data_IF_397535344492
#
_entry.id   IF_397535344492
#
_cell.length_a   1.000
_cell.length_b   1.000
_cell.length_c   1.000
_cell.angle_alpha   90.00
_cell.angle_beta   90.00
_cell.angle_gamma   90.00
#
_symmetry.space_group_name_H-M   'P 1'
#
loop_
_entity.id
_entity.type
_entity.pdbx_description
1 polymer ?
#
# COMPACT_ATOMS: atom_id res chain seq x y z
N UNK A 1 22.15 -19.03 -1.46
CA UNK A 1 20.78 -18.95 -1.12
C UNK A 1 20.51 -20.89 -1.87
N UNK A 2 19.25 -21.20 -1.68
CA UNK A 2 19.31 -23.03 -1.90
C UNK A 2 17.90 -23.30 -2.85
N UNK A 3 18.21 -23.53 -3.63
CA UNK A 3 16.92 -24.08 -4.27
C UNK A 3 16.13 -25.47 -4.66
N UNK A 4 14.74 -25.79 -4.85
CA UNK A 4 14.58 -27.10 -5.31
C UNK A 4 14.32 -28.08 -3.84
N UNK A 5 13.55 -27.25 -2.85
CA UNK A 5 13.31 -28.17 -1.63
C UNK A 5 12.14 -28.51 -1.66
N UNK A 6 11.48 -29.50 -0.86
CA UNK A 6 10.36 -29.45 -0.99
C UNK A 6 9.64 -28.42 0.18
N UNK A 7 8.68 -28.19 0.00
CA UNK A 7 7.64 -27.20 1.29
C UNK A 7 7.20 -28.25 2.59
N UNK A 8 7.35 -29.30 2.55
CA UNK A 8 7.11 -30.29 4.05
C UNK A 8 8.63 -30.54 4.42
N UNK A 9 9.54 -29.86 4.17
CA UNK A 9 11.28 -29.91 4.78
C UNK A 9 10.91 -29.03 5.53
N UNK A 10 11.41 -29.47 6.84
CA UNK A 10 11.47 -28.39 8.04
C UNK A 10 12.79 -27.99 7.80
N UNK A 11 13.02 -26.84 8.66
CA UNK A 11 13.86 -25.88 8.60
C UNK A 11 15.18 -25.89 8.93
N UNK A 12 15.14 -26.89 10.42
CA UNK A 12 16.23 -27.18 10.86
C UNK A 12 17.30 -28.49 10.38
N UNK A 13 16.42 -28.85 9.21
CA UNK A 13 16.79 -30.38 8.10
C UNK A 13 17.44 -29.54 7.32
N UNK A 14 16.40 -28.45 6.67
CA UNK A 14 17.69 -27.60 5.82
C UNK A 14 18.88 -27.35 6.14
N UNK A 15 18.95 -26.79 7.83
CA UNK A 15 19.98 -26.00 8.21
C UNK A 15 21.10 -26.83 8.51
N UNK A 16 20.75 -28.51 9.29
CA UNK A 16 21.55 -29.26 8.94
C UNK A 16 22.33 -29.98 7.77
N UNK A 17 21.32 -30.11 6.53
CA UNK A 17 22.05 -30.30 5.30
C UNK A 17 22.68 -29.29 4.92
N UNK A 18 22.89 -28.32 4.77
CA UNK A 18 23.63 -26.98 4.21
C UNK A 18 24.98 -27.19 5.42
N UNK A 19 24.74 -27.35 6.82
CA UNK A 19 26.30 -27.63 7.48
C UNK A 19 26.88 -28.87 6.97
N UNK A 20 26.41 -29.61 6.41
CA UNK A 20 27.59 -30.66 5.70
C UNK A 20 28.03 -30.23 4.82
N UNK A 21 28.35 -28.76 4.35
CA UNK A 21 29.37 -28.42 3.43
C UNK A 21 30.14 -27.70 4.13
N UNK A 22 31.38 -28.03 4.02
CA UNK A 22 32.73 -27.18 4.67
C UNK A 22 32.86 -25.90 4.38
N UNK A 23 32.93 -25.35 3.17
CA UNK A 23 33.23 -24.33 3.02
C UNK A 23 31.98 -23.27 3.42
N UNK A 24 30.84 -23.82 4.47
CA UNK A 24 29.78 -22.45 4.23
C UNK A 24 29.69 -22.59 5.80
N UNK A 25 30.25 -23.42 6.38
CA UNK A 25 29.93 -23.65 7.99
C UNK A 25 28.82 -23.50 8.83
N UNK A 26 28.15 -22.58 9.93
CA UNK A 26 27.36 -22.58 10.61
C UNK A 26 26.20 -21.96 9.45
N UNK A 27 25.17 -22.18 9.33
CA UNK A 27 23.99 -22.23 8.75
C UNK A 27 22.52 -21.36 9.41
N UNK A 28 22.00 -20.09 9.14
CA UNK A 28 20.93 -20.27 9.35
C UNK A 28 19.50 -18.99 8.14
N UNK A 29 18.49 -20.51 7.76
CA UNK A 29 17.57 -19.52 7.24
C UNK A 29 17.10 -18.38 7.85
N UNK A 30 16.96 -17.48 6.67
CA UNK A 30 16.59 -16.15 6.89
C UNK A 30 15.05 -15.56 6.13
N UNK A 31 15.05 -16.52 5.10
CA UNK A 31 13.52 -16.34 4.66
C UNK A 31 13.27 -17.83 4.08
N UNK A 32 12.10 -17.92 2.90
CA UNK A 32 11.70 -19.00 2.12
C UNK A 32 10.75 -18.15 0.91
N UNK A 33 10.99 -18.77 -0.25
CA UNK A 33 10.03 -18.43 -0.72
C UNK A 33 9.30 -19.78 -1.79
N UNK A 34 8.01 -19.84 -1.61
CA UNK A 34 7.31 -20.91 -2.61
C UNK A 34 7.67 -20.55 -3.72
N UNK A 35 7.94 -21.66 -4.73
CA UNK A 35 7.66 -21.09 -6.53
C UNK A 35 6.53 -22.22 -6.99
N UNK A 36 5.58 -21.61 -7.39
CA UNK A 36 4.19 -22.47 -7.69
C UNK A 36 4.44 -23.46 -8.96
N UNK A 37 4.63 -22.73 -9.93
CA UNK A 37 5.39 -23.79 -11.11
C UNK A 37 6.34 -24.79 -11.04
N UNK A 38 7.49 -24.97 -10.07
CA UNK A 38 8.14 -26.12 -9.81
C UNK A 38 7.91 -26.57 -8.45
N UNK A 39 6.83 -25.72 -7.83
CA UNK A 39 6.54 -26.84 -6.62
C UNK A 39 7.38 -27.31 -5.65
N UNK A 40 8.44 -26.45 -5.99
CA UNK A 40 9.91 -26.08 -5.03
C UNK A 40 9.89 -24.80 -3.69
N UNK A 41 10.47 -24.73 -2.87
CA UNK A 41 11.09 -23.93 -1.64
C UNK A 41 12.38 -23.36 -2.68
N UNK A 42 12.85 -21.45 -2.45
CA UNK A 42 13.92 -21.66 -2.54
C UNK A 42 13.82 -20.50 -1.20
N UNK A 43 15.16 -21.26 -0.50
CA UNK A 43 15.74 -20.98 0.61
C UNK A 43 16.70 -19.83 0.84
N UNK A 44 16.23 -18.92 1.77
CA UNK A 44 17.50 -17.67 2.37
C UNK A 44 18.42 -17.96 3.05
N UNK A 45 19.93 -18.28 2.93
CA UNK A 45 20.94 -18.85 3.90
C UNK A 45 21.61 -17.44 4.24
N UNK A 46 21.88 -17.21 5.79
CA UNK A 46 22.64 -16.67 6.26
C UNK A 46 23.93 -17.52 7.07
N UNK A 47 25.00 -17.07 6.19
CA UNK A 47 26.50 -18.37 6.63
C UNK A 47 27.28 -17.15 8.05
N UNK A 48 27.64 -18.09 9.02
CA UNK A 48 27.78 -17.08 10.52
C UNK A 48 29.24 -17.14 10.55
N UNK A 49 30.30 -17.45 9.44
CA UNK A 49 31.52 -17.52 9.15
C UNK A 49 31.70 -17.07 7.72
N UNK A 50 32.85 -16.54 7.56
CA UNK A 50 33.32 -16.64 6.47
C UNK A 50 33.40 -17.45 5.17
N UNK A 51 32.63 -17.12 4.42
CA UNK A 51 32.67 -18.32 3.03
C UNK A 51 33.40 -17.60 2.25
N UNK A 52 34.47 -19.05 1.74
CA UNK A 52 34.90 -18.82 0.21
C UNK A 52 33.82 -19.65 -0.55
N UNK A 53 33.10 -18.18 -1.64
CA UNK A 53 32.00 -18.63 -2.67
C UNK A 53 32.85 -19.54 -3.82
N UNK A 54 34.05 -19.63 -4.03
CA UNK A 54 34.42 -20.66 -4.83
C UNK A 54 34.42 -22.21 -4.77
N UNK A 55 34.23 -22.19 -3.09
CA UNK A 55 34.93 -23.38 -2.36
C UNK A 55 33.24 -24.03 -2.60
N UNK A 56 31.92 -23.41 -2.44
CA UNK A 56 30.65 -23.80 -2.63
C UNK A 56 30.12 -24.87 -3.88
N UNK A 57 29.59 -25.82 -3.64
CA UNK A 57 29.49 -26.72 -4.81
C UNK A 57 27.99 -26.42 -5.54
N UNK A 58 27.68 -26.34 -6.54
CA UNK A 58 26.60 -25.68 -7.43
C UNK A 58 25.27 -26.70 -6.74
N UNK A 59 25.63 -27.69 -7.05
CA UNK A 59 24.36 -28.99 -6.59
C UNK A 59 24.86 -29.62 -4.90
N UNK A 60 23.98 -30.00 -4.33
CA UNK A 60 24.46 -30.44 -3.14
C UNK A 60 23.13 -32.03 -3.40
N UNK A 61 23.04 -33.04 -2.84
CA UNK A 61 22.58 -34.51 -3.06
C UNK A 61 21.99 -34.70 -1.49
N UNK A 62 20.80 -34.65 -1.20
CA UNK A 62 20.45 -34.77 0.43
C UNK A 62 20.28 -35.74 0.84
N UNK A 63 19.46 -36.96 -0.31
CA UNK A 63 18.75 -38.07 -0.15
C UNK A 63 18.68 -38.42 -1.96
N UNK A 64 18.81 -40.20 -1.93
CA UNK A 64 18.76 -40.75 -3.11
C UNK A 64 17.63 -40.19 -4.09
N UNK A 65 18.28 -39.28 -5.39
CA UNK A 65 16.92 -38.69 -6.19
C UNK A 65 16.93 -37.04 -5.74
N UNK A 66 17.26 -36.65 -4.69
CA UNK A 66 16.80 -35.14 -4.65
C UNK A 66 18.48 -34.70 -4.40
N UNK A 67 18.28 -33.54 -5.15
CA UNK A 67 18.93 -32.49 -5.36
C UNK A 67 18.48 -31.13 -5.36
N UNK A 68 19.46 -30.18 -4.36
CA UNK A 68 19.42 -28.92 -4.17
C UNK A 68 20.41 -28.09 -5.34
N UNK A 69 19.93 -26.86 -5.61
CA UNK A 69 20.73 -26.43 -6.23
C UNK A 69 21.35 -25.22 -5.39
N UNK A 70 22.42 -24.51 -5.12
CA UNK A 70 22.93 -23.56 -4.21
C UNK A 70 23.91 -22.52 -5.29
N UNK A 71 23.50 -21.51 -5.18
CA UNK A 71 23.56 -20.03 -5.24
C UNK A 71 24.26 -19.12 -4.30
N UNK A 72 25.57 -18.62 -4.68
CA UNK A 72 26.25 -17.68 -3.54
C UNK A 72 26.32 -16.66 -4.93
N UNK A 73 26.29 -15.17 -4.28
CA UNK A 73 26.63 -14.27 -4.66
C UNK A 73 28.19 -13.68 -4.06
N UNK A 74 28.91 -13.69 -4.76
CA UNK A 74 30.65 -12.71 -4.58
C UNK A 74 29.64 -11.35 -4.09
N UNK A 75 30.36 -10.82 -2.90
CA UNK A 75 30.24 -9.70 -2.53
C UNK A 75 31.96 -8.88 -3.65
N UNK A 76 31.83 -8.62 -4.54
CA UNK A 76 32.69 -8.18 -5.29
C UNK A 76 34.01 -7.33 -4.25
N UNK A 77 34.67 -7.43 -3.42
CA UNK A 77 35.54 -5.86 -2.64
C UNK A 77 35.98 -5.59 -3.49
N UNK A 78 35.53 -4.43 -4.23
CA UNK A 78 35.96 -3.73 -5.02
C UNK A 78 36.57 -1.83 -4.40
N UNK A 79 37.15 -2.36 -3.33
CA UNK A 79 37.30 -1.19 -2.16
C UNK A 79 38.31 -0.07 -2.80
N UNK A 80 39.56 -1.17 -3.33
CA UNK A 80 40.42 -0.32 -3.79
C UNK A 80 40.10 0.43 -5.27
N UNK A 81 39.45 0.29 -6.19
CA UNK A 81 39.10 0.66 -7.37
C UNK A 81 38.24 1.76 -7.11
N UNK A 82 37.04 1.91 -6.81
CA UNK A 82 36.62 2.81 -6.26
C UNK A 82 37.46 3.79 -6.02
N UNK A 83 37.95 4.09 -4.91
CA UNK A 83 38.77 5.01 -4.56
C UNK A 83 39.57 5.33 -5.20
N UNK A 84 40.30 4.93 -6.22
CA UNK A 84 41.14 5.10 -7.45
C UNK A 84 40.26 5.73 -8.38
N UNK A 85 38.99 5.50 -8.68
CA UNK A 85 38.12 6.17 -9.95
C UNK A 85 37.60 7.20 -9.10
N UNK A 86 37.73 7.41 -7.89
CA UNK A 86 37.05 8.20 -7.06
C UNK A 86 38.10 9.86 -6.90
N UNK A 87 39.01 9.46 -6.75
CA UNK A 87 40.81 10.42 -6.74
C UNK A 87 40.61 10.47 -8.33
N UNK A 88 40.90 10.19 -9.48
CA UNK A 88 40.50 10.86 -10.79
C UNK A 88 39.74 11.45 -11.29
N UNK A 89 38.25 10.70 -10.86
CA UNK A 89 36.92 12.00 -11.11
C UNK A 89 36.92 12.76 -10.24
N UNK A 90 37.21 13.10 -8.94
CA UNK A 90 37.99 14.84 -8.58
C UNK A 90 38.86 15.80 -8.96
N UNK A 91 39.69 14.81 -9.14
CA UNK A 91 40.89 15.39 -10.42
C UNK A 91 40.34 16.13 -11.98
N UNK A 92 39.80 14.95 -12.43
CA UNK A 92 39.10 15.85 -13.93
C UNK A 92 38.47 16.85 -13.48
N UNK A 93 37.55 16.96 -12.48
CA UNK A 93 36.94 18.04 -11.95
C UNK A 93 37.36 18.91 -11.63
N UNK A 94 38.58 19.56 -11.52
CA UNK A 94 39.37 20.12 -10.55
C UNK A 94 39.06 20.32 -8.57
N UNK A 95 38.74 19.10 -8.35
CA UNK A 95 38.24 18.90 -6.99
C UNK A 95 39.53 17.58 -6.28
N UNK A 96 39.70 18.09 -5.34
CA UNK A 96 40.45 17.36 -4.02
C UNK A 96 39.66 16.19 -3.28
N UNK A 97 39.90 15.52 -2.91
CA UNK A 97 40.19 14.93 -1.84
C UNK A 97 39.38 15.43 -0.70
N UNK A 98 40.27 16.71 -0.25
CA UNK A 98 39.76 17.63 0.75
C UNK A 98 38.63 18.50 0.64
N UNK A 99 38.34 18.51 -0.61
CA UNK A 99 37.15 19.29 -0.90
C UNK A 99 36.01 18.42 -0.45
N UNK A 100 35.82 17.12 -0.64
CA UNK A 100 34.78 16.32 -0.08
C UNK A 100 35.05 15.84 1.71
N UNK A 101 36.22 15.64 1.96
CA UNK A 101 36.11 16.28 3.75
C UNK A 101 35.35 16.90 4.34
N UNK A 102 35.72 18.14 3.57
CA UNK A 102 35.21 19.58 3.78
C UNK A 102 33.42 19.74 4.10
N UNK A 103 33.12 18.71 3.24
CA UNK A 103 31.23 18.49 2.97
C UNK A 103 31.13 17.90 4.09
N UNK A 104 32.12 16.77 4.17
CA UNK A 104 31.47 15.57 5.06
C UNK A 104 31.90 15.58 6.52
N UNK A 105 32.44 16.97 7.00
CA UNK A 105 33.01 17.19 8.43
C UNK A 105 31.51 18.31 9.17
N UNK A 106 30.99 17.58 10.16
CA UNK A 106 29.91 17.85 10.74
C UNK A 106 30.56 19.46 11.59
N UNK A 107 31.90 19.91 11.20
CA UNK A 107 32.06 21.14 11.70
C UNK A 107 32.43 22.22 10.75
N UNK A 108 31.18 22.85 11.07
CA UNK A 108 30.65 24.19 10.35
C UNK A 108 32.19 25.07 10.61
N UNK A 109 33.07 25.41 9.51
CA UNK A 109 34.40 26.00 9.17
C UNK A 109 33.77 27.45 9.65
N UNK A 110 34.04 28.49 10.47
CA UNK A 110 33.65 29.23 10.99
C UNK A 110 33.63 30.46 10.31
N UNK A 111 33.23 30.87 8.91
CA UNK A 111 33.37 31.48 7.78
C UNK A 111 32.54 32.05 6.81
N UNK A 112 31.27 31.37 6.70
CA UNK A 112 30.15 31.48 5.94
C UNK A 112 28.91 32.30 6.69
N UNK A 113 28.83 33.81 6.44
CA UNK A 113 27.55 34.36 6.54
C UNK A 113 26.12 33.57 6.95
N UNK A 114 26.04 33.18 8.09
CA UNK A 114 25.04 32.43 8.94
C UNK A 114 23.54 32.38 7.82
N UNK A 115 23.50 33.91 7.05
CA UNK A 115 21.80 34.36 6.61
C UNK A 115 22.35 33.10 5.50
N UNK A 116 23.60 32.57 4.53
CA UNK A 116 23.43 31.98 3.44
C UNK A 116 23.23 30.59 4.02
N UNK A 117 23.29 30.42 4.75
CA UNK A 117 23.73 29.24 5.36
C UNK A 117 21.81 28.62 6.05
N UNK A 118 21.51 29.80 6.57
CA UNK A 118 19.93 29.85 7.27
C UNK A 118 18.82 29.77 5.93
N UNK A 119 19.43 30.48 4.46
CA UNK A 119 18.72 30.51 3.61
C UNK A 119 18.75 28.92 2.80
N UNK A 120 20.16 28.94 2.63
CA UNK A 120 20.57 27.60 1.90
C UNK A 120 19.23 26.08 2.82
N UNK A 121 19.56 26.18 3.85
CA UNK A 121 18.59 25.71 4.68
C UNK A 121 17.29 25.68 4.85
N UNK A 122 16.74 26.85 4.50
CA UNK A 122 15.28 27.19 3.96
C UNK A 122 14.88 26.80 2.54
N UNK A 123 15.85 26.66 1.71
CA UNK A 123 15.46 26.56 0.22
C UNK A 123 15.36 25.06 0.44
N UNK A 124 16.43 24.36 0.90
CA UNK A 124 16.34 22.72 0.99
C UNK A 124 15.35 22.43 2.22
N UNK A 125 14.69 22.46 2.46
CA UNK A 125 14.16 22.63 3.35
C UNK A 125 12.21 22.42 2.53
N UNK A 126 12.08 23.93 1.35
CA UNK A 126 11.09 24.05 0.90
C UNK A 126 11.48 23.61 -0.76
N UNK A 127 12.47 22.58 -0.69
CA UNK A 127 12.65 21.41 -2.17
C UNK A 127 11.74 20.37 -1.77
N UNK A 128 10.86 19.96 -2.21
CA UNK A 128 10.13 18.84 -2.36
C UNK A 128 10.76 17.51 -1.90
N UNK A 129 11.02 17.27 -0.92
CA UNK A 129 11.62 15.60 -0.14
C UNK A 129 11.22 14.73 -1.72
N UNK A 130 12.00 14.15 -2.78
CA UNK A 130 11.92 13.41 -3.69
C UNK A 130 12.26 11.82 -2.95
N UNK A 131 11.10 11.79 -2.01
CA UNK A 131 11.21 10.46 -1.59
C UNK A 131 10.23 9.36 -2.43
N UNK A 132 11.02 9.21 -3.48
CA UNK A 132 10.18 8.95 -4.64
C UNK A 132 10.02 6.95 -3.97
N UNK A 133 10.33 6.71 -2.88
CA UNK A 133 10.28 5.25 -2.47
C UNK A 133 9.44 4.63 -1.57
N UNK A 134 8.36 5.93 -1.10
CA UNK A 134 6.82 5.40 -0.41
C UNK A 134 5.93 4.95 -1.08
N UNK A 135 6.02 3.69 -1.11
CA UNK A 135 4.56 3.22 -1.88
C UNK A 135 3.28 3.19 -1.44
N UNK A 136 3.40 4.02 -0.39
CA UNK A 136 1.74 5.09 0.41
C UNK A 136 1.69 6.63 -0.31
N UNK A 137 2.55 6.62 -1.92
CA UNK A 137 2.56 7.92 -2.29
C UNK A 137 1.95 7.81 -3.57
N UNK A 138 1.56 6.66 -4.03
CA UNK A 138 2.23 5.98 -5.87
C UNK A 138 0.09 5.49 -5.43
N UNK A 139 -0.39 6.28 -6.31
CA UNK A 139 -1.99 6.19 -7.08
C UNK A 139 -1.82 4.31 -7.59
N UNK A 140 -2.96 4.01 -6.97
CA UNK A 140 -3.37 2.41 -7.49
C UNK A 140 -3.28 2.24 -9.04
N UNK A 141 -3.58 0.62 -9.86
CA UNK A 141 -3.20 1.30 -11.26
C UNK A 141 -4.96 1.14 -11.36
N UNK A 142 -5.50 2.27 -12.54
CA UNK A 142 -6.71 1.85 -13.17
C UNK A 142 -6.53 1.83 -15.02
N UNK A 143 -7.85 0.94 -14.91
CA UNK A 143 -7.80 0.83 -16.57
C UNK A 143 -8.77 1.38 -17.83
N UNK A 144 -10.09 0.98 -16.71
CA UNK A 144 -11.31 1.80 -17.33
C UNK A 144 -12.38 1.05 -17.85
N UNK A 145 -11.59 -0.93 -17.46
CA UNK A 145 -11.83 -2.44 -17.63
C UNK A 145 -13.03 -2.85 -16.87
N UNK A 146 -14.17 -3.26 -17.57
CA UNK A 146 -15.50 -3.69 -16.31
C UNK A 146 -15.78 -4.88 -16.67
N UNK A 147 -15.40 -6.01 -15.72
CA UNK A 147 -15.03 -6.21 -14.41
C UNK A 147 -13.69 -5.62 -14.02
N UNK A 148 -13.45 -4.96 -12.99
CA UNK A 148 -12.43 -4.49 -12.81
C UNK A 148 -11.28 -6.30 -12.77
N UNK A 149 -9.92 -5.75 -13.42
CA UNK A 149 -9.38 -6.65 -13.45
C UNK A 149 -8.25 -7.03 -11.86
N UNK A 150 -8.01 -8.14 -11.49
CA UNK A 150 -7.09 -8.34 -10.35
C UNK A 150 -5.83 -7.38 -10.13
N UNK A 151 -6.15 -6.64 -9.07
CA UNK A 151 -4.78 -5.68 -8.59
C UNK A 151 -5.01 -4.72 -9.08
N UNK A 152 -6.05 -3.99 -10.06
CA UNK A 152 -6.47 -3.05 -10.59
C UNK A 152 -7.63 -2.39 -9.28
N UNK A 153 -7.76 -0.90 -9.58
CA UNK A 153 -8.93 0.15 -8.37
C UNK A 153 -9.96 -0.10 -9.66
N UNK A 154 -11.00 -0.01 -9.06
CA UNK A 154 -12.51 0.58 -10.07
C UNK A 154 -12.30 1.94 -9.83
N UNK A 155 -13.08 2.82 -10.57
CA UNK A 155 -13.18 4.01 -10.82
C UNK A 155 -13.13 4.75 -9.53
N UNK A 156 -14.31 4.67 -8.78
CA UNK A 156 -14.77 5.16 -7.39
C UNK A 156 -13.11 5.13 -6.71
N UNK A 157 -12.55 3.95 -6.27
CA UNK A 157 -11.83 4.25 -5.00
C UNK A 157 -10.61 4.68 -6.07
N UNK A 158 -9.99 4.82 -7.03
CA UNK A 158 -9.14 5.55 -7.47
C UNK A 158 -9.25 6.77 -7.85
N UNK A 159 -10.07 7.18 -7.68
CA UNK A 159 -10.41 8.74 -8.10
C UNK A 159 -10.64 9.42 -5.94
N UNK A 160 -11.46 8.53 -5.48
CA UNK A 160 -11.12 8.98 -3.93
C UNK A 160 -9.39 8.95 -3.55
N UNK A 161 -8.71 7.96 -3.97
CA UNK A 161 -6.93 8.42 -3.94
C UNK A 161 -6.43 9.43 -5.16
N UNK A 162 -6.96 9.70 -5.78
CA UNK A 162 -6.59 10.41 -6.94
C UNK A 162 -6.91 11.96 -6.07
N UNK A 163 -8.43 12.33 -5.88
CA UNK A 163 -8.27 13.16 -4.97
C UNK A 163 -7.65 13.98 -4.19
N UNK A 164 -7.69 12.87 -2.66
CA UNK A 164 -6.95 12.98 -1.78
C UNK A 164 -4.95 13.07 -2.21
N UNK A 165 -4.48 12.64 -3.25
CA UNK A 165 -3.01 13.04 -3.57
C UNK A 165 -3.00 14.56 -4.20
N UNK A 166 -4.20 15.17 -4.96
CA UNK A 166 -3.89 16.25 -5.28
C UNK A 166 -4.29 17.67 -4.09
N UNK A 167 -5.31 16.98 -3.05
CA UNK A 167 -5.46 17.96 -2.02
C UNK A 167 -4.72 17.60 -1.27
N UNK A 168 -3.75 16.96 -0.71
CA UNK A 168 -3.21 16.72 0.46
C UNK A 168 -1.40 16.63 -0.15
N UNK A 169 -0.78 16.57 -1.11
CA UNK A 169 0.05 17.09 -1.28
C UNK A 169 0.34 18.50 -2.51
N UNK A 170 1.29 18.76 -1.83
CA UNK A 170 1.50 20.29 -2.63
C UNK A 170 2.65 19.84 -3.53
N UNK A 171 2.39 19.53 -5.07
CA UNK A 171 2.66 18.78 -5.82
C UNK A 171 2.45 19.93 -6.87
N UNK A 172 3.50 20.19 -7.74
CA UNK A 172 3.37 20.90 -9.07
C UNK A 172 1.86 20.05 -9.64
N UNK A 173 1.44 20.88 -10.80
CA UNK A 173 0.33 20.43 -11.79
C UNK A 173 1.01 19.61 -12.81
N UNK A 174 2.54 19.97 -13.09
CA UNK A 174 2.89 18.90 -14.11
C UNK A 174 3.31 17.14 -13.59
N UNK A 175 3.37 17.24 -11.73
CA UNK A 175 3.98 16.56 -11.25
C UNK A 175 2.72 15.54 -10.94
N UNK A 176 1.19 16.35 -10.05
CA UNK A 176 0.17 15.29 -10.83
C UNK A 176 -0.56 14.86 -11.42
N UNK A 177 -0.23 15.42 -12.84
CA UNK A 177 -0.38 15.55 -14.31
C UNK A 177 0.26 14.04 -14.55
N UNK A 178 2.09 13.97 -14.29
CA UNK A 178 2.52 12.80 -14.01
C UNK A 178 2.30 11.67 -13.35
N UNK A 179 1.72 11.61 -12.28
CA UNK A 179 1.29 10.59 -11.65
C UNK A 179 0.35 10.00 -11.73
N UNK A 180 -1.22 10.97 -12.17
CA UNK A 180 -2.06 10.37 -12.61
C UNK A 180 -2.02 9.25 -14.17
N UNK A 181 -1.02 10.20 -14.99
CA UNK A 181 -0.92 9.43 -16.17
C UNK A 181 -0.24 7.57 -15.87
N UNK A 182 0.84 8.00 -14.98
CA UNK A 182 1.30 6.88 -14.31
C UNK A 182 0.65 5.07 -14.04
N UNK A 183 -0.31 6.13 -13.21
CA UNK A 183 -1.52 5.52 -12.63
C UNK A 183 -2.82 4.33 -13.92
N UNK A 184 -2.37 5.35 -14.77
CA UNK A 184 -3.26 4.89 -15.75
C UNK A 184 -3.03 3.28 -16.85
N UNK A 185 -3.61 2.92 -16.93
CA UNK A 185 -3.87 1.81 -18.64
C UNK A 185 -5.31 1.96 -19.23
N UNK A 186 -4.86 0.69 -20.39
CA UNK A 186 -5.32 0.39 -21.55
C UNK A 186 -6.82 1.33 -21.62
N UNK A 187 -8.48 1.31 -21.88
CA UNK A 187 -9.01 2.62 -22.09
C UNK A 187 -9.35 3.99 -21.75
N UNK A 188 -8.61 4.13 -20.11
CA UNK A 188 -8.45 5.27 -19.61
C UNK A 188 -7.18 5.98 -19.84
N UNK A 189 -6.22 4.88 -19.95
CA UNK A 189 -4.96 5.72 -20.60
C UNK A 189 -5.34 6.50 -22.18
N UNK A 190 -5.92 5.77 -22.64
CA UNK A 190 -6.05 6.36 -24.40
C UNK A 190 -6.65 7.45 -23.77
N UNK A 191 -7.85 7.79 -23.38
CA UNK A 191 -8.76 8.96 -23.09
C UNK A 191 -7.98 9.86 -22.95
N UNK A 192 -6.82 9.97 -22.00
CA UNK A 192 -5.81 11.02 -21.36
C UNK A 192 -4.99 11.41 -22.64
N UNK A 193 -4.40 10.20 -22.98
CA UNK A 193 -3.42 10.64 -24.49
C UNK A 193 -4.40 11.63 -25.70
N UNK A 194 -5.83 11.31 -25.99
CA UNK A 194 -6.59 11.74 -26.48
C UNK A 194 -6.43 13.42 -26.08
N UNK A 195 -6.80 13.75 -24.94
CA UNK A 195 -7.20 14.91 -24.23
C UNK A 195 -5.88 15.90 -24.28
N UNK A 196 -4.40 15.42 -24.34
CA UNK A 196 -3.20 15.89 -24.29
C UNK A 196 -2.84 16.09 -25.52
N UNK A 197 -3.44 15.27 -26.81
CA UNK A 197 -3.19 16.12 -28.09
C UNK A 197 -4.35 16.67 -28.56
N UNK A 198 -5.51 17.30 -27.77
CA UNK A 198 -6.32 17.89 -28.38
C UNK A 198 -6.48 19.30 -27.22
N UNK A 199 -5.83 19.00 -26.30
CA UNK A 199 -5.80 20.36 -25.27
C UNK A 199 -4.52 19.63 -24.43
N UNK A 200 -3.01 20.92 -25.11
CA UNK A 200 -1.59 20.80 -24.21
C UNK A 200 -1.75 21.42 -23.05
N UNK A 201 -3.19 22.02 -22.45
CA UNK A 201 -3.20 23.36 -21.82
C UNK A 201 -3.45 23.01 -20.33
N UNK A 202 -4.71 21.67 -20.96
CA UNK A 202 -5.37 20.77 -19.63
C UNK A 202 -4.24 20.71 -18.65
N UNK A 203 -5.03 20.60 -17.39
CA UNK A 203 -4.80 20.86 -15.88
C UNK A 203 -4.82 19.26 -15.54
N UNK A 204 -4.02 18.84 -14.10
CA UNK A 204 -4.79 17.60 -13.57
C UNK A 204 -5.87 17.58 -13.28
N UNK A 205 -6.96 18.39 -13.64
CA UNK A 205 -8.08 18.42 -12.44
C UNK A 205 -8.62 18.19 -13.82
N UNK A 206 -8.61 18.34 -15.03
CA UNK A 206 -9.43 17.78 -16.41
C UNK A 206 -9.05 16.65 -16.76
N UNK A 207 -7.94 15.71 -16.38
CA UNK A 207 -7.65 14.55 -16.77
C UNK A 207 -8.78 13.94 -15.49
N UNK A 208 -8.70 14.63 -14.30
CA UNK A 208 -9.79 13.81 -13.32
C UNK A 208 -11.11 13.73 -13.57
N UNK A 209 -11.61 14.85 -13.97
CA UNK A 209 -13.34 15.45 -14.62
C UNK A 209 -13.31 14.79 -15.91
N UNK A 210 -12.42 14.40 -16.78
CA UNK A 210 -12.42 13.67 -17.82
C UNK A 210 -12.99 12.00 -18.22
N UNK A 211 -11.98 11.78 -16.50
CA UNK A 211 -11.89 10.04 -16.33
C UNK A 211 -13.57 10.19 -15.39
N UNK A 212 -13.78 11.07 -14.41
CA UNK A 212 -15.05 10.96 -14.07
C UNK A 212 -16.18 11.01 -14.38
N UNK A 213 -16.16 11.48 -15.70
CA UNK A 213 -16.86 11.56 -17.07
C UNK A 213 -17.66 10.74 -17.97
N UNK A 214 -16.28 10.01 -18.33
CA UNK A 214 -16.20 8.93 -19.26
C UNK A 214 -16.40 7.40 -18.65
N UNK A 215 -16.12 7.52 -17.38
CA UNK A 215 -15.86 6.18 -16.72
C UNK A 215 -16.94 6.15 -15.82
N UNK A 216 -17.35 7.39 -15.21
CA UNK A 216 -19.14 7.43 -14.30
C UNK A 216 -19.99 6.22 -14.29
N UNK A 217 -20.79 6.01 -13.41
CA UNK A 217 -21.74 6.31 -13.15
C UNK A 217 -23.06 7.25 -13.45
N UNK A 218 -23.67 6.74 -14.75
CA UNK A 218 -24.96 8.07 -15.67
C UNK A 218 -25.70 8.14 -14.15
N UNK A 219 -25.76 7.11 -13.10
CA UNK A 219 -27.02 7.59 -11.78
C UNK A 219 -26.93 8.64 -11.21
N UNK A 220 -27.76 9.21 -11.18
CA UNK A 220 -27.82 10.41 -10.38
C UNK A 220 -28.13 10.28 -8.64
N UNK A 221 -27.41 11.25 -8.02
CA UNK A 221 -27.87 11.48 -6.48
C UNK A 221 -29.20 10.89 -6.22
N UNK A 222 -29.91 11.13 -6.95
CA UNK A 222 -31.33 11.28 -7.06
C UNK A 222 -32.13 9.57 -7.36
N UNK A 223 -31.61 9.07 -8.17
CA UNK A 223 -31.65 7.67 -8.46
C UNK A 223 -30.87 6.72 -7.73
N UNK A 224 -30.19 7.56 -6.95
CA UNK A 224 -29.26 6.49 -5.97
C UNK A 224 -30.04 6.63 -4.54
N UNK A 225 -30.82 7.66 -4.31
CA UNK A 225 -31.40 8.20 -3.08
C UNK A 225 -32.64 7.05 -2.96
N UNK A 226 -33.40 7.20 -4.34
CA UNK A 226 -34.74 6.02 -4.24
C UNK A 226 -34.07 4.13 -4.09
N UNK A 227 -32.92 4.29 -4.88
CA UNK A 227 -32.19 2.32 -4.87
C UNK A 227 -31.78 2.35 -3.40
N UNK A 228 -31.46 3.64 -2.88
CA UNK A 228 -31.32 3.35 -1.37
C UNK A 228 -32.40 2.95 -0.45
N UNK A 229 -33.61 3.55 -0.56
CA UNK A 229 -34.91 3.54 0.20
C UNK A 229 -35.86 2.32 -0.52
N UNK A 230 -35.03 1.83 -1.50
CA UNK A 230 -35.64 0.24 -1.95
C UNK A 230 -34.98 -0.35 -1.07
N UNK A 231 -33.58 -0.58 -0.24
CA UNK A 231 -33.34 -1.29 0.27
C UNK A 231 -33.82 -2.04 1.37
N UNK A 232 -34.11 -3.14 1.52
CA UNK A 232 -34.09 -3.96 2.29
C UNK A 232 -33.47 -5.38 2.49
N UNK A 233 -33.73 -6.02 3.99
CA UNK A 233 -32.83 -7.06 4.21
C UNK A 233 -33.62 -8.47 3.68
N UNK A 234 -32.46 -9.23 3.12
CA UNK A 234 -32.64 -10.20 1.86
C UNK A 234 -33.26 -11.38 2.87
N UNK A 235 -34.14 -12.50 2.51
CA UNK A 235 -34.13 -13.90 3.47
C UNK A 235 -32.82 -14.52 3.65
N UNK A 236 -32.61 -14.78 4.85
CA UNK A 236 -31.45 -15.14 5.65
C UNK A 236 -29.65 -14.28 5.21
N UNK A 237 -30.34 -12.84 5.27
CA UNK A 237 -28.88 -12.27 5.52
C UNK A 237 -28.56 -11.70 6.76
N UNK A 238 -27.91 -11.34 7.66
CA UNK A 238 -27.64 -10.70 9.10
C UNK A 238 -27.48 -9.22 8.97
N UNK A 239 -28.13 -8.86 10.12
CA UNK A 239 -28.27 -7.21 10.04
C UNK A 239 -27.25 -6.52 9.91
N UNK A 240 -26.51 -7.57 10.23
CA UNK A 240 -24.65 -6.42 9.65
C UNK A 240 -24.47 -6.43 8.26
N UNK A 241 -24.88 -7.28 7.79
CA UNK A 241 -24.60 -7.20 6.05
C UNK A 241 -25.39 -6.74 5.48
N UNK A 242 -26.66 -6.56 5.57
CA UNK A 242 -27.87 -5.17 5.87
C UNK A 242 -27.24 -4.09 5.68
N UNK A 243 -26.66 -3.97 6.67
CA UNK A 243 -26.29 -2.84 7.26
C UNK A 243 -24.89 -1.83 6.30
N UNK A 244 -24.25 -3.18 6.12
CA UNK A 244 -23.12 -3.17 5.64
C UNK A 244 -23.39 -2.08 4.01
N UNK A 245 -24.47 -3.27 2.99
CA UNK A 245 -25.15 -2.65 2.03
C UNK A 245 -25.66 -1.58 2.14
N UNK A 246 -26.22 -1.41 3.48
CA UNK A 246 -27.31 0.10 3.08
C UNK A 246 -25.43 1.20 3.23
N UNK A 247 -25.19 0.98 4.22
CA UNK A 247 -23.69 2.15 4.29
C UNK A 247 -23.18 2.37 3.16
N UNK A 248 -22.91 1.51 2.84
CA UNK A 248 -22.54 1.55 0.91
C UNK A 248 -23.32 2.19 -0.16
N UNK A 249 -24.27 2.16 -0.12
CA UNK A 249 -25.50 2.67 -0.61
C UNK A 249 -25.67 4.14 -0.36
N UNK A 250 -25.73 4.66 1.10
CA UNK A 250 -26.07 5.56 1.31
C UNK A 250 -24.72 6.47 1.25
N UNK A 251 -23.37 6.36 1.34
CA UNK A 251 -22.17 6.90 0.83
C UNK A 251 -22.39 7.33 -0.73
N UNK A 252 -22.75 6.38 -1.42
CA UNK A 252 -22.50 6.80 -2.95
C UNK A 252 -23.85 8.12 -2.81
N UNK A 253 -25.34 8.12 -2.29
CA UNK A 253 -26.25 8.91 -2.55
C UNK A 253 -25.58 10.50 -2.10
N UNK A 254 -24.71 10.16 -0.81
CA UNK A 254 -23.77 11.55 -0.55
C UNK A 254 -22.98 12.26 -1.25
N UNK A 255 -22.16 11.39 -1.89
CA UNK A 255 -21.18 11.46 -2.62
C UNK A 255 -21.69 12.50 -3.86
N UNK A 256 -22.76 11.78 -4.47
CA UNK A 256 -23.35 12.36 -5.88
C UNK A 256 -24.74 13.40 -5.46
N UNK A 257 -24.72 14.01 -4.07
CA UNK A 257 -25.53 15.26 -3.71
C UNK A 257 -26.85 14.67 -3.79
N UNK A 258 -27.39 13.38 -3.09
CA UNK A 258 -28.57 12.81 -3.37
C UNK A 258 -28.85 13.35 -1.89
N UNK A 259 -28.48 13.40 -1.05
CA UNK A 259 -28.88 13.44 0.42
C UNK A 259 -27.97 14.45 0.83
N UNK A 260 -28.38 15.34 1.80
CA UNK A 260 -27.54 16.24 2.78
C UNK A 260 -26.56 15.75 4.11
N UNK A 261 -25.60 16.26 3.98
CA UNK A 261 -24.75 15.69 4.99
C UNK A 261 -25.49 15.86 6.61
N UNK A 262 -26.04 16.90 6.79
CA UNK A 262 -27.32 17.09 8.02
C UNK A 262 -27.67 15.66 7.98
N UNK A 263 -28.56 15.45 7.18
CA UNK A 263 -29.98 13.99 6.78
C UNK A 263 -29.01 12.81 6.67
N UNK A 264 -27.98 12.31 6.82
CA UNK A 264 -27.41 11.44 6.61
C UNK A 264 -27.86 10.25 7.84
N UNK A 265 -27.36 10.72 9.12
CA UNK A 265 -27.95 9.86 10.14
C UNK A 265 -29.30 9.60 10.33
N UNK A 266 -29.74 10.63 10.06
CA UNK A 266 -31.79 10.44 10.60
C UNK A 266 -32.08 9.18 9.11
N UNK A 267 -31.62 9.51 7.29
CA UNK A 267 -32.13 8.74 6.63
C UNK A 267 -31.35 6.92 6.93
N UNK A 268 -29.82 7.40 7.12
CA UNK A 268 -29.79 5.89 7.89
C UNK A 268 -30.47 4.90 8.52
N UNK A 269 -30.60 5.65 9.85
CA UNK A 269 -31.79 4.90 10.69
C UNK A 269 -32.86 4.35 10.46
N UNK A 270 -33.62 5.82 9.38
CA UNK A 270 -34.79 5.21 9.11
C UNK A 270 -35.20 4.10 8.24
N UNK A 271 -33.82 4.51 7.05
CA UNK A 271 -33.94 3.09 6.65
C UNK A 271 -33.69 1.64 7.01
N UNK A 272 -32.45 1.81 8.21
CA UNK A 272 -32.53 0.58 8.92
C UNK A 272 -33.22 0.09 9.67
N UNK A 273 -34.25 0.53 10.30
CA UNK A 273 -35.28 0.11 10.98
C UNK A 273 -36.35 -0.22 9.72
N UNK A 274 -36.74 0.45 8.47
CA UNK A 274 -37.80 0.17 7.75
C UNK A 274 -37.82 -0.83 6.99
N UNK A 275 -35.84 -1.52 6.62
CA UNK A 275 -35.50 -2.27 6.14
C UNK A 275 -35.05 -3.40 6.43
N UNK A 276 -35.00 -3.56 7.39
CA UNK A 276 -34.20 -5.09 8.21
C UNK A 276 -35.87 -5.78 8.99
N UNK A 277 -35.44 -6.83 8.99
CA UNK A 277 -36.25 -7.85 9.57
C UNK A 277 -37.29 -7.39 10.98
N UNK A 278 -38.72 -8.03 11.08
CA UNK A 278 -39.66 -7.66 12.24
C UNK A 278 -38.47 -8.52 13.49
N UNK A 279 -38.01 -9.53 13.39
CA UNK A 279 -36.86 -9.99 14.19
C UNK A 279 -35.82 -9.05 14.48
N UNK A 280 -35.17 -8.84 13.51
CA UNK A 280 -34.16 -7.81 13.69
C UNK A 280 -34.16 -6.28 14.54
N UNK A 281 -35.41 -5.90 14.23
CA UNK A 281 -36.06 -4.51 14.65
C UNK A 281 -36.28 -4.74 16.27
N UNK A 282 -36.89 -6.08 16.28
CA UNK A 282 -37.21 -6.23 18.19
C UNK A 282 -35.47 -6.64 18.38
N UNK A 283 -34.73 -6.45 18.28
CA UNK A 283 -32.98 -6.70 18.94
C UNK A 283 -32.79 -5.33 18.85
N UNK A 284 -32.82 -4.54 18.02
CA UNK A 284 -32.26 -2.81 18.14
C UNK A 284 -33.09 -2.35 18.92
N UNK A 285 -34.25 -2.36 18.93
CA UNK A 285 -35.61 -2.24 20.68
C UNK A 285 -34.58 -2.25 21.82
N UNK A 286 -34.72 -3.96 21.97
CA UNK A 286 -33.98 -4.61 23.09
C UNK A 286 -32.83 -3.85 23.61
N UNK A 287 -31.54 -3.70 22.76
CA UNK A 287 -30.62 -2.88 22.89
C UNK A 287 -30.44 -1.93 23.73
N UNK A 288 -31.41 -0.82 23.02
CA UNK A 288 -31.97 0.13 23.43
C UNK A 288 -32.85 0.41 24.67
N UNK A 289 -33.03 -0.73 25.13
CA UNK A 289 -34.10 0.08 26.79
C UNK A 289 -32.76 -0.07 27.97
N UNK A 290 -32.62 0.54 28.65
CA UNK A 290 -32.08 0.60 29.60
C UNK A 290 -32.48 -0.56 31.12
N UNK A 291 -31.56 -1.46 30.53
CA UNK A 291 -31.93 -2.62 31.77
C UNK A 291 -32.51 -2.09 33.27
N UNK A 292 -33.66 -2.78 33.31
CA UNK A 292 -34.57 -1.89 34.18
C UNK A 292 -33.71 -3.33 35.63
N UNK A 293 -32.98 -2.55 36.36
CA UNK A 293 -32.22 -3.10 37.38
C UNK A 293 -33.26 -3.00 38.70
N UNK A 294 -33.69 -3.88 39.40
CA UNK A 294 -34.20 -3.60 40.62
C UNK A 294 -35.33 -4.02 40.98
N UNK A 295 -35.82 -5.31 40.46
CA UNK A 295 -36.78 -6.23 41.39
C UNK A 295 -35.96 -7.20 42.47
N UNK A 296 -35.79 -6.36 43.53
CA UNK A 296 -35.81 -7.01 45.04
C UNK A 296 -36.38 -7.21 45.91
N UNK A 297 -38.11 -7.47 45.75
CA UNK A 297 -38.60 -7.40 46.94
C UNK A 297 -37.78 -8.26 48.29
N UNK A 298 -37.64 -7.32 49.04
CA UNK A 298 -37.12 -7.64 50.58
C UNK A 298 -38.43 -7.72 51.14
N UNK A 299 -39.58 -8.66 51.41
CA UNK A 299 -40.29 -8.93 52.54
C UNK A 299 -39.71 -8.53 54.08
N UNK A 300 -40.20 -8.04 55.24
CA UNK A 300 -39.26 -7.88 55.83
C UNK A 300 -40.28 -7.47 57.33
N UNK A 301 -41.18 -7.76 57.77
CA UNK A 301 -42.11 -7.72 58.56
C UNK A 301 -41.03 -7.57 59.87
N UNK A 302 -41.10 -7.04 61.14
CA UNK A 302 -41.12 -7.01 62.10
C UNK A 302 -42.14 -6.09 63.43
N UNK A 303 -42.52 -6.51 64.14
CA UNK A 303 -43.72 -6.06 64.76
C UNK A 303 -42.98 -5.60 66.29
N UNK A 304 -43.91 -5.17 66.95
CA UNK A 304 -43.82 -4.10 68.38
C UNK A 304 -42.64 -2.98 68.25
#
# INVERSE_FOLDING_TARGET
>A
MAMGISEETPVDTVELALETIKAIGKVRVRGKVFDPDSNTVTVLCECREEMDSTKVPTELVVDEGVKWTLVTVEREQSSGLFSEKLVKFLQDEGKSLDDVTQLCSPVLSANQNAESVIRALSDLAQSPKNNEHSSYRRLRTFSGVHPTPPGEDNLDNWMEQAKFMVDEYEYTDREKKRRIVESLKGPALEIIQAVRMSNPDATHMDYIEVLESTFGTVESGEELYFTFKALHQKPNECLSDFFLRLERTLNKVVKRGGLNVHEVNKARLEQLIKGATESDIMLLNYVSTPSVAGAWHHDGVSPS
#
